data_IF_344692432798
#
_entry.id   IF_344692432798
#
_cell.length_a   1.000
_cell.length_b   1.000
_cell.length_c   1.000
_cell.angle_alpha   90.00
_cell.angle_beta   90.00
_cell.angle_gamma   90.00
#
_symmetry.space_group_name_H-M   'P 1'
#
loop_
_entity.id
_entity.type
_entity.pdbx_description
1 polymer ?
#
# COMPACT_ATOMS: atom_id res chain seq x y z
N UNK A 1 -31.08 40.91 -21.80
CA UNK A 1 -30.07 40.61 -20.63
C UNK A 1 -30.48 39.74 -19.78
N UNK A 2 -31.75 39.21 -19.53
CA UNK A 2 -32.39 38.20 -18.79
C UNK A 2 -31.49 37.20 -19.15
N UNK A 3 -31.84 36.90 -20.49
CA UNK A 3 -31.50 35.09 -21.01
C UNK A 3 -30.22 34.69 -20.50
N UNK A 4 -29.19 35.90 -20.75
CA UNK A 4 -28.18 36.06 -20.53
C UNK A 4 -27.26 35.94 -19.43
N UNK A 5 -28.23 36.23 -18.62
CA UNK A 5 -28.01 36.27 -16.69
C UNK A 5 -28.51 34.37 -16.40
N UNK A 6 -29.50 34.15 -17.43
CA UNK A 6 -30.18 33.24 -16.48
C UNK A 6 -29.17 31.55 -16.88
N UNK A 7 -28.35 32.09 -18.30
CA UNK A 7 -27.57 31.60 -18.91
C UNK A 7 -26.16 31.22 -17.98
N UNK A 8 -25.80 32.66 -17.54
CA UNK A 8 -24.75 32.56 -16.41
C UNK A 8 -24.92 31.39 -15.42
N UNK A 9 -26.19 31.65 -14.77
CA UNK A 9 -26.51 30.99 -13.69
C UNK A 9 -26.34 29.36 -13.77
N UNK A 10 -27.05 29.33 -14.95
CA UNK A 10 -27.51 27.84 -15.16
C UNK A 10 -25.20 26.81 -15.61
N UNK A 11 -25.07 28.04 -16.02
CA UNK A 11 -23.52 27.45 -16.54
C UNK A 11 -22.79 27.56 -15.01
N UNK A 12 -23.12 28.23 -13.80
CA UNK A 12 -22.46 28.38 -13.11
C UNK A 12 -22.65 27.27 -12.04
N UNK A 13 -23.75 26.92 -12.24
CA UNK A 13 -24.23 25.95 -11.13
C UNK A 13 -24.25 24.06 -11.74
N UNK A 14 -24.14 24.20 -13.30
CA UNK A 14 -23.32 23.18 -13.76
C UNK A 14 -22.28 22.87 -14.02
N UNK A 15 -21.11 24.06 -13.69
CA UNK A 15 -19.69 24.21 -13.44
C UNK A 15 -19.51 23.80 -11.88
N UNK A 16 -20.41 24.26 -10.65
CA UNK A 16 -20.22 23.58 -9.66
C UNK A 16 -20.60 22.43 -9.34
N UNK A 17 -21.69 21.57 -10.20
CA UNK A 17 -22.23 20.45 -9.99
C UNK A 17 -21.72 19.30 -10.81
N UNK A 18 -20.58 19.54 -11.86
CA UNK A 18 -19.89 18.89 -12.50
C UNK A 18 -19.28 17.55 -11.65
N UNK A 19 -18.36 18.47 -10.54
CA UNK A 19 -17.07 17.46 -10.28
C UNK A 19 -17.94 16.99 -9.02
N UNK A 20 -18.81 16.89 -8.59
CA UNK A 20 -19.83 15.95 -7.96
C UNK A 20 -20.34 14.92 -8.50
N UNK A 21 -20.78 15.29 -9.68
CA UNK A 21 -21.64 13.83 -10.41
C UNK A 21 -20.37 12.95 -11.09
N UNK A 22 -19.04 13.93 -11.02
CA UNK A 22 -18.18 12.88 -11.90
C UNK A 22 -17.45 12.16 -10.69
N UNK A 23 -17.33 12.43 -9.44
CA UNK A 23 -17.20 11.81 -8.28
C UNK A 23 -17.83 10.74 -7.82
N UNK A 24 -19.61 11.15 -8.23
CA UNK A 24 -20.72 10.12 -7.85
C UNK A 24 -20.56 9.13 -8.88
N UNK A 25 -20.05 9.49 -10.15
CA UNK A 25 -20.53 8.14 -11.19
C UNK A 25 -18.59 7.14 -10.31
N UNK A 26 -17.63 7.86 -10.14
CA UNK A 26 -16.74 6.92 -9.84
C UNK A 26 -16.74 6.24 -9.08
N UNK A 27 -17.43 6.45 -7.69
CA UNK A 27 -17.66 6.12 -6.69
C UNK A 27 -18.42 4.61 -7.15
N UNK A 28 -19.96 5.24 -8.13
CA UNK A 28 -20.42 4.09 -8.32
C UNK A 28 -19.42 2.88 -9.67
N UNK A 29 -18.75 3.16 -10.13
CA UNK A 29 -17.92 2.54 -10.68
C UNK A 29 -16.95 1.46 -10.23
N UNK A 30 -16.22 1.81 -8.85
CA UNK A 30 -15.75 1.32 -7.80
C UNK A 30 -16.26 0.39 -7.21
N UNK A 31 -17.58 0.66 -6.75
CA UNK A 31 -18.15 -0.41 -6.32
C UNK A 31 -18.74 -1.43 -6.95
N UNK A 32 -18.79 -1.22 -8.59
CA UNK A 32 -19.49 -2.13 -8.70
C UNK A 32 -18.02 -3.17 -9.27
N UNK A 33 -17.05 -2.44 -9.52
CA UNK A 33 -15.96 -3.37 -10.20
C UNK A 33 -15.23 -4.21 -8.87
N UNK A 34 -15.11 -3.68 -7.49
CA UNK A 34 -15.21 -4.22 -6.25
C UNK A 34 -16.52 -5.31 -6.35
N UNK A 35 -17.26 -5.21 -6.44
CA UNK A 35 -18.43 -6.36 -5.97
C UNK A 35 -17.98 -7.26 -7.33
N UNK A 36 -17.94 -6.85 -8.56
CA UNK A 36 -17.64 -7.81 -9.79
C UNK A 36 -16.64 -8.95 -9.57
N UNK A 37 -15.40 -8.17 -8.51
CA UNK A 37 -13.96 -9.10 -8.19
C UNK A 37 -14.18 -10.05 -7.11
N UNK A 38 -15.43 -9.78 -5.76
CA UNK A 38 -15.56 -10.52 -4.89
C UNK A 38 -16.79 -11.99 -5.35
N UNK A 39 -17.70 -11.34 -6.48
CA UNK A 39 -18.25 -12.67 -7.46
C UNK A 39 -17.12 -13.58 -7.78
N UNK A 40 -16.56 -13.33 -8.64
CA UNK A 40 -15.20 -14.09 -9.54
C UNK A 40 -14.63 -14.67 -8.13
N UNK A 41 -14.06 -14.05 -7.43
CA UNK A 41 -13.10 -15.05 -6.15
C UNK A 41 -13.95 -15.41 -5.78
N UNK A 42 -15.12 -14.97 -5.19
CA UNK A 42 -15.76 -15.72 -4.36
C UNK A 42 -15.11 -15.44 -2.57
N UNK A 43 -15.07 -13.86 -2.53
CA UNK A 43 -14.26 -13.35 -1.55
C UNK A 43 -14.55 -12.00 -1.32
N UNK A 44 -14.54 -11.49 0.14
CA UNK A 44 -14.88 -10.27 0.00
C UNK A 44 -13.46 -9.50 -0.11
N UNK A 45 -13.20 -8.33 -0.65
CA UNK A 45 -12.69 -7.33 -1.27
C UNK A 45 -12.50 -6.27 -0.38
N UNK A 46 -11.21 -5.68 -0.78
CA UNK A 46 -10.91 -4.68 0.78
C UNK A 46 -9.91 -3.91 -0.17
N UNK A 47 -9.82 -2.51 -0.13
CA UNK A 47 -9.49 -1.58 -0.58
C UNK A 47 -8.45 -0.73 -0.20
N UNK A 48 -7.21 -0.64 -0.06
CA UNK A 48 -6.31 0.31 0.63
C UNK A 48 -5.75 0.98 -0.24
N UNK A 49 -5.85 1.66 -0.69
CA UNK A 49 -5.36 2.65 -2.16
C UNK A 49 -5.17 4.06 -1.55
N UNK A 50 -3.56 4.09 -1.47
CA UNK A 50 -3.39 6.29 -1.44
C UNK A 50 -2.62 6.15 -2.53
N UNK A 51 -3.51 6.67 -2.79
CA UNK A 51 -2.87 8.01 -4.01
C UNK A 51 -3.30 9.17 -3.73
N UNK A 52 -2.43 10.27 -5.05
CA UNK A 52 -2.78 11.28 -4.67
C UNK A 52 -4.23 11.45 -4.88
N UNK A 53 -5.39 12.36 -4.28
CA UNK A 53 -6.57 12.94 -4.77
C UNK A 53 -6.14 14.23 -5.00
N UNK A 54 -6.53 14.83 -6.17
CA UNK A 54 -6.88 16.27 -6.20
C UNK A 54 -7.85 17.18 -5.66
N UNK A 55 -7.94 16.55 -4.47
CA UNK A 55 -8.86 17.35 -3.47
C UNK A 55 -8.34 18.67 -2.69
N UNK A 56 -8.16 19.76 -4.03
CA UNK A 56 -8.09 21.10 -2.62
C UNK A 56 -8.61 22.31 -3.96
N UNK A 57 -9.04 22.67 -2.92
CA UNK A 57 -10.05 24.23 -3.76
C UNK A 57 -8.78 25.16 -4.03
N UNK A 58 -7.46 24.49 -3.55
CA UNK A 58 -6.15 25.43 -3.53
C UNK A 58 -5.31 24.53 -4.40
N UNK A 59 -5.50 23.75 -5.20
CA UNK A 59 -4.48 22.72 -6.08
C UNK A 59 -3.38 22.25 -5.18
N UNK A 60 -3.26 22.66 -3.84
CA UNK A 60 -1.56 21.98 -3.10
C UNK A 60 -2.30 20.44 -3.29
N UNK A 61 -1.17 19.50 -3.99
CA UNK A 61 -1.45 18.10 -3.74
C UNK A 61 -1.46 17.43 -2.38
N UNK A 62 -2.44 16.78 -1.78
CA UNK A 62 -1.93 16.16 -0.73
C UNK A 62 -1.81 14.24 -0.31
N UNK A 63 -0.26 14.12 -0.15
CA UNK A 63 -0.46 12.33 -0.05
C UNK A 63 -0.78 11.87 0.75
N UNK A 64 -1.36 10.95 0.29
CA UNK A 64 -2.13 9.68 1.42
C UNK A 64 -0.99 8.69 2.07
N UNK A 65 -1.82 8.85 3.42
CA UNK A 65 -0.41 7.59 4.27
C UNK A 65 -1.51 7.00 5.18
N UNK A 66 -1.13 5.62 5.48
CA UNK A 66 -2.07 4.56 6.17
C UNK A 66 -1.92 5.35 7.66
N UNK A 67 -2.97 5.83 8.20
CA UNK A 67 -3.51 6.29 9.42
C UNK A 67 -4.93 5.43 10.59
N UNK A 68 -5.06 5.75 11.39
CA UNK A 68 -6.23 5.13 12.55
C UNK A 68 -7.71 4.96 11.38
N UNK A 69 -8.18 6.01 10.63
CA UNK A 69 -9.41 5.99 10.01
C UNK A 69 -9.46 4.76 9.15
N UNK A 70 -8.21 4.56 8.40
CA UNK A 70 -7.97 3.49 7.63
C UNK A 70 -8.09 2.22 8.34
N UNK A 71 -7.03 2.42 9.35
CA UNK A 71 -7.21 0.57 10.40
C UNK A 71 -9.24 0.47 10.71
N UNK A 72 -9.48 1.45 11.40
CA UNK A 72 -10.93 1.50 11.67
C UNK A 72 -12.18 0.71 10.69
N UNK A 73 -11.61 1.66 9.60
CA UNK A 73 -12.48 1.01 8.22
C UNK A 73 -12.21 -0.58 8.06
N UNK A 74 -10.97 -1.07 7.57
CA UNK A 74 -10.39 -2.13 7.53
C UNK A 74 -10.71 -3.01 8.67
N UNK A 75 -10.49 -2.95 9.63
CA UNK A 75 -10.97 -3.34 10.89
C UNK A 75 -12.65 -4.15 10.98
N UNK A 76 -13.36 -2.88 10.58
CA UNK A 76 -14.93 -3.19 10.51
C UNK A 76 -15.01 -4.11 9.34
N UNK A 77 -14.91 -3.79 7.83
CA UNK A 77 -14.66 -4.66 6.75
C UNK A 77 -14.71 -6.03 6.96
N UNK A 78 -13.34 -6.40 7.96
CA UNK A 78 -12.83 -7.81 8.10
C UNK A 78 -13.56 -8.00 9.50
N UNK A 79 -14.38 -7.22 9.90
CA UNK A 79 -15.46 -7.93 11.47
C UNK A 79 -16.94 -8.17 10.53
N UNK A 80 -17.00 -7.47 9.58
CA UNK A 80 -18.05 -7.51 8.75
C UNK A 80 -18.17 -8.95 7.92
N UNK A 81 -17.29 -9.28 7.65
CA UNK A 81 -16.97 -10.80 6.98
C UNK A 81 -17.04 -12.12 7.42
N UNK A 82 -17.50 -12.68 7.07
CA UNK A 82 -17.92 -14.19 7.32
C UNK A 82 -16.56 -14.70 7.62
N UNK A 83 -16.49 -15.43 8.77
CA UNK A 83 -15.37 -16.25 8.89
C UNK A 83 -14.66 -17.09 8.25
N UNK A 84 -15.83 -17.66 7.41
CA UNK A 84 -15.38 -18.83 5.92
C UNK A 84 -15.10 -18.43 4.67
N UNK A 85 -15.39 -16.71 4.61
CA UNK A 85 -15.18 -16.36 3.34
C UNK A 85 -13.88 -15.75 3.13
N UNK A 86 -12.82 -15.88 2.14
CA UNK A 86 -11.66 -15.15 1.91
C UNK A 86 -11.39 -14.16 1.56
N UNK A 87 -10.54 -13.26 2.32
CA UNK A 87 -10.37 -11.87 1.97
C UNK A 87 -9.54 -11.24 1.05
N UNK A 88 -9.89 -11.00 0.05
CA UNK A 88 -8.65 -10.10 -1.05
C UNK A 88 -8.86 -8.76 -1.17
N UNK A 89 -7.03 -8.29 -0.28
CA UNK A 89 -7.22 -6.89 0.09
C UNK A 89 -6.07 -6.49 -1.30
N UNK A 90 -6.59 -5.44 -2.04
CA UNK A 90 -6.03 -4.73 -2.67
C UNK A 90 -5.32 -3.30 -2.26
N UNK A 91 -3.80 -3.71 -2.30
CA UNK A 91 -2.78 -2.70 -1.36
C UNK A 91 -2.18 -2.49 -2.19
N UNK A 92 -2.24 -0.40 -2.13
CA UNK A 92 -1.44 0.52 -3.00
C UNK A 92 -1.19 1.71 -1.86
N UNK A 93 0.19 1.01 -1.60
CA UNK A 93 0.51 2.63 0.07
C UNK A 93 1.84 2.59 0.09
N UNK A 94 2.28 4.20 0.13
CA UNK A 94 3.86 4.23 0.50
C UNK A 94 4.30 3.94 1.85
N UNK A 95 3.01 3.45 2.61
CA UNK A 95 3.35 3.27 4.00
C UNK A 95 2.34 4.20 5.11
N UNK A 96 2.80 4.34 6.03
CA UNK A 96 1.80 4.98 6.81
C UNK A 96 1.87 5.35 8.30
N UNK A 97 1.73 5.33 9.48
CA UNK A 97 1.48 4.87 10.56
C UNK A 97 1.41 3.24 11.18
N UNK A 98 2.79 2.33 11.75
CA UNK A 98 3.06 1.64 11.98
C UNK A 98 2.00 0.52 12.55
N UNK A 99 1.55 1.53 13.78
CA UNK A 99 0.42 1.33 14.59
C UNK A 99 -0.59 0.98 13.67
N UNK A 100 -1.24 1.60 13.21
CA UNK A 100 -2.10 1.26 12.24
C UNK A 100 -2.27 0.23 11.14
N UNK A 101 -1.51 -0.26 10.66
CA UNK A 101 -0.40 -1.13 10.11
C UNK A 101 -0.31 -2.62 10.34
N UNK A 102 0.13 -2.12 11.61
CA UNK A 102 -0.11 -3.63 12.58
C UNK A 102 -1.29 -3.95 12.76
N UNK A 103 -2.20 -3.34 13.47
CA UNK A 103 -3.78 -3.35 13.74
C UNK A 103 -4.63 -4.26 12.77
N UNK A 104 -4.11 -4.04 11.28
CA UNK A 104 -4.91 -4.59 10.13
C UNK A 104 -4.01 -5.45 9.83
N UNK A 105 -2.45 -5.70 9.83
CA UNK A 105 -1.74 -7.04 9.51
C UNK A 105 -2.46 -7.78 10.88
N UNK A 106 -2.34 -7.63 12.02
CA UNK A 106 -3.15 -9.06 12.80
C UNK A 106 -4.22 -8.90 12.72
N UNK A 107 -5.39 -8.41 12.16
CA UNK A 107 -6.69 -8.75 11.96
C UNK A 107 -6.89 -9.77 10.40
N UNK A 108 -5.87 -9.37 9.57
CA UNK A 108 -5.68 -10.30 8.73
C UNK A 108 -5.18 -11.49 8.87
N UNK A 109 -4.82 -11.58 9.50
CA UNK A 109 -3.53 -13.20 10.40
C UNK A 109 -4.63 -14.03 11.22
N UNK A 110 -5.09 -13.19 12.14
CA UNK A 110 -6.44 -13.97 12.65
C UNK A 110 -7.73 -14.35 11.64
N UNK A 111 -7.87 -13.55 10.90
CA UNK A 111 -8.72 -14.28 10.02
C UNK A 111 -8.51 -16.07 9.07
N UNK A 112 -9.59 -16.51 9.85
CA UNK A 112 -9.46 -18.16 9.40
C UNK A 112 -9.69 -18.67 8.02
N UNK A 113 -10.37 -17.82 7.11
CA UNK A 113 -10.41 -18.10 5.78
C UNK A 113 -9.40 -17.64 4.87
N UNK A 114 -8.51 -17.69 3.55
CA UNK A 114 -7.82 -17.23 3.21
C UNK A 114 -7.95 -15.84 3.29
N UNK A 115 -6.77 -15.30 3.22
CA UNK A 115 -6.08 -14.07 2.98
C UNK A 115 -5.04 -14.00 1.42
N UNK A 116 -6.17 -13.14 0.56
CA UNK A 116 -4.88 -12.51 -0.57
C UNK A 116 -4.73 -11.31 -0.82
N UNK A 117 -3.10 -10.58 -0.57
CA UNK A 117 -2.99 -9.14 -0.68
C UNK A 117 -2.24 -8.71 -2.36
N UNK A 118 -3.05 -8.46 -2.80
CA UNK A 118 -2.74 -7.81 -4.36
C UNK A 118 -2.00 -6.53 -4.38
N UNK A 119 -0.98 -6.66 -4.95
CA UNK A 119 0.12 -5.58 -4.99
C UNK A 119 0.48 -5.13 -6.21
N UNK A 120 -0.64 -4.14 -6.92
CA UNK A 120 -0.16 -3.67 -8.53
C UNK A 120 0.73 -2.55 -9.10
N UNK A 121 0.86 -2.22 -7.68
CA UNK A 121 3.14 -1.59 -7.99
C UNK A 121 3.58 -1.29 -7.04
N UNK A 122 3.18 -1.15 -5.79
CA UNK A 122 4.15 -0.83 -4.37
C UNK A 122 3.37 -0.65 -2.94
N UNK A 123 3.99 -1.58 -2.27
CA UNK A 123 3.73 -1.41 -0.75
C UNK A 123 4.91 -1.61 0.01
N UNK A 124 4.51 -0.15 0.68
CA UNK A 124 6.50 0.30 1.50
C UNK A 124 5.37 0.34 2.70
N UNK A 125 6.63 -0.32 3.56
CA UNK A 125 7.12 0.43 5.13
C UNK A 125 5.46 -0.06 5.66
N UNK A 126 4.57 0.30 6.09
CA UNK A 126 3.54 -0.22 6.89
C UNK A 126 2.37 -1.32 6.04
N UNK A 127 2.47 -0.81 4.57
CA UNK A 127 2.06 -1.29 3.52
C UNK A 127 2.64 -3.07 3.44
N UNK A 128 4.11 -3.09 3.22
CA UNK A 128 4.62 -4.65 3.69
C UNK A 128 4.25 -5.40 4.74
N UNK A 129 4.26 -4.62 5.74
CA UNK A 129 3.94 -5.09 7.57
C UNK A 129 2.11 -6.20 7.00
N UNK A 130 1.70 -5.54 6.36
CA UNK A 130 0.13 -5.85 6.44
C UNK A 130 0.25 -6.81 4.89
N UNK A 131 0.99 -7.02 4.11
CA UNK A 131 1.27 -8.28 2.92
C UNK A 131 1.81 -9.41 3.65
N UNK A 132 2.82 -8.91 4.41
CA UNK A 132 3.55 -10.17 5.16
C UNK A 132 2.23 -10.95 6.08
N UNK A 133 1.03 -10.95 6.36
CA UNK A 133 0.14 -11.37 7.18
C UNK A 133 -0.46 -12.29 6.67
N UNK A 134 -0.24 -11.71 4.87
CA UNK A 134 -1.48 -12.61 3.70
C UNK A 134 -1.03 -14.52 3.56
N UNK A 135 -1.47 -15.23 3.34
CA UNK A 135 -1.36 -16.22 3.01
C UNK A 135 -0.81 -16.58 1.65
N UNK A 136 -0.95 -15.16 0.64
CA UNK A 136 -0.25 -15.04 -0.67
C UNK A 136 -0.49 -13.71 -0.91
N UNK A 137 0.47 -13.55 -1.24
CA UNK A 137 0.94 -12.19 -1.65
C UNK A 137 1.14 -12.12 -3.97
N UNK A 138 -0.20 -11.95 -4.46
CA UNK A 138 0.05 -11.39 -5.70
C UNK A 138 0.63 -10.00 -6.00
N UNK A 139 1.41 -10.13 -6.85
CA UNK A 139 2.76 -8.88 -7.13
C UNK A 139 2.43 -8.64 -8.65
N UNK A 140 2.16 -7.77 -9.58
CA UNK A 140 2.88 -7.28 -10.43
C UNK A 140 4.12 -7.52 -10.61
N UNK A 141 4.46 -7.96 -11.87
CA UNK A 141 6.07 -8.18 -11.79
C UNK A 141 6.90 -7.60 -11.45
N UNK A 142 6.50 -5.84 -12.00
CA UNK A 142 7.27 -4.72 -11.24
C UNK A 142 6.80 -4.19 -10.63
N UNK A 143 5.89 -4.86 -9.48
CA UNK A 143 5.99 -4.23 -8.25
C UNK A 143 6.40 -4.51 -7.29
N UNK A 144 6.92 -3.70 -6.71
CA UNK A 144 8.08 -3.46 -4.91
C UNK A 144 7.07 -3.77 -3.94
N UNK A 145 8.00 -4.32 -2.54
CA UNK A 145 7.73 -4.43 -1.43
C UNK A 145 9.21 -3.15 -0.92
N UNK A 146 8.51 -2.12 0.43
CA UNK A 146 9.56 -1.99 0.97
C UNK A 146 10.05 -2.30 2.20
N UNK A 147 11.21 -2.47 2.87
CA UNK A 147 11.78 -2.76 4.06
C UNK A 147 10.78 -1.68 5.44
N UNK A 148 10.57 -2.67 5.98
CA UNK A 148 9.99 -2.13 7.36
C UNK A 148 10.78 -1.26 8.85
N UNK A 149 11.77 -0.99 8.15
CA UNK A 149 12.52 -0.48 9.19
C UNK A 149 12.11 0.83 10.22
N UNK A 150 12.17 1.18 11.61
CA UNK A 150 11.01 2.09 11.72
C UNK A 150 12.33 3.44 11.95
N UNK A 151 11.43 4.17 11.39
CA UNK A 151 11.92 5.73 11.32
C UNK A 151 11.86 6.34 12.50
N UNK A 152 12.71 7.42 13.06
CA UNK A 152 12.24 8.10 14.18
C UNK A 152 12.52 9.47 13.92
N UNK A 153 11.71 10.59 13.64
CA UNK A 153 11.74 11.68 13.10
C UNK A 153 11.98 11.31 11.63
N UNK A 154 13.11 12.17 11.06
CA UNK A 154 13.92 11.80 9.77
C UNK A 154 15.16 10.67 9.94
N UNK A 155 14.84 10.29 10.85
CA UNK A 155 16.61 9.28 11.03
C UNK A 155 16.14 7.82 11.16
N UNK A 156 16.83 6.79 10.58
CA UNK A 156 16.73 5.63 10.59
C UNK A 156 16.90 4.68 11.87
N UNK A 157 16.41 4.11 12.72
CA UNK A 157 16.78 4.02 14.06
C UNK A 157 17.84 2.87 14.09
N UNK A 158 18.41 2.31 13.45
CA UNK A 158 19.63 2.09 12.76
C UNK A 158 20.98 2.47 12.63
N UNK A 159 20.32 3.47 11.93
CA UNK A 159 21.42 4.63 12.23
C UNK A 159 21.45 5.32 13.04
N UNK A 160 20.73 6.10 14.20
CA UNK A 160 20.63 6.02 15.30
C UNK A 160 21.90 5.44 16.51
N UNK A 161 21.48 4.15 16.27
CA UNK A 161 22.31 3.19 17.17
C UNK A 161 23.76 3.11 16.44
N UNK A 162 24.03 3.52 15.43
CA UNK A 162 25.37 3.34 14.76
C UNK A 162 26.06 4.63 15.46
N UNK A 163 25.72 5.85 15.71
CA UNK A 163 26.29 6.66 16.56
C UNK A 163 27.10 6.34 17.30
N UNK A 164 26.31 5.38 18.25
CA UNK A 164 27.11 4.91 19.62
C UNK A 164 27.95 4.23 19.41
N UNK A 165 28.60 3.35 18.40
CA UNK A 165 29.18 2.20 18.07
C UNK A 165 30.77 3.50 17.51
N UNK A 166 30.47 4.59 16.74
CA UNK A 166 31.69 5.21 16.29
C UNK A 166 31.76 6.24 16.84
N UNK A 167 31.24 6.93 18.18
CA UNK A 167 31.76 7.39 19.34
C UNK A 167 31.60 7.42 20.87
N UNK A 168 32.66 7.67 21.46
CA UNK A 168 32.75 7.62 23.07
C UNK A 168 31.63 8.24 23.74
N UNK A 169 30.75 7.68 24.06
CA UNK A 169 29.33 7.75 24.88
C UNK A 169 29.48 9.16 26.05
N UNK A 170 30.67 9.69 26.29
CA UNK A 170 30.98 10.78 26.63
C UNK A 170 30.79 12.12 25.57
N UNK A 171 31.04 11.72 24.17
CA UNK A 171 31.22 12.80 23.18
C UNK A 171 29.66 12.71 22.78
N UNK A 172 28.66 12.01 22.76
CA UNK A 172 27.57 12.16 22.40
C UNK A 172 26.46 13.05 23.14
N UNK A 173 25.39 13.75 22.63
CA UNK A 173 24.16 14.06 23.33
C UNK A 173 23.69 13.68 23.82
N UNK A 174 23.22 13.82 24.88
CA UNK A 174 21.88 13.28 25.93
C UNK A 174 20.92 12.97 24.93
N UNK A 175 20.29 14.20 24.33
CA UNK A 175 19.14 13.48 23.33
C UNK A 175 19.37 12.53 22.36
N UNK A 176 20.90 12.46 21.73
CA UNK A 176 21.32 11.46 21.31
C UNK A 176 20.95 10.14 21.80
N UNK A 177 21.33 9.74 22.74
CA UNK A 177 21.14 8.86 23.77
C UNK A 177 19.94 8.38 23.97
N UNK A 178 19.26 9.06 24.34
CA UNK A 178 17.55 9.54 24.51
C UNK A 178 16.97 8.48 23.26
N UNK A 179 17.02 8.85 22.23
CA UNK A 179 16.51 8.61 21.01
C UNK A 179 17.19 7.21 20.26
N UNK A 180 18.54 7.28 20.91
CA UNK A 180 19.34 5.69 20.41
C UNK A 180 17.83 4.50 21.63
N UNK A 181 18.16 5.03 22.67
CA UNK A 181 17.13 4.00 23.85
C UNK A 181 15.46 4.14 23.26
N UNK A 182 15.21 5.08 22.33
CA UNK A 182 13.94 4.58 21.64
C UNK A 182 14.06 3.87 20.54
N UNK A 183 14.87 3.99 19.59
CA UNK A 183 15.48 3.32 18.67
C UNK A 183 16.02 2.10 18.78
N UNK A 184 16.61 1.54 19.32
CA UNK A 184 16.31 0.02 19.80
C UNK A 184 15.29 -0.58 20.35
N UNK A 185 14.32 0.01 20.99
CA UNK A 185 12.96 -0.72 21.31
C UNK A 185 12.23 -0.75 20.07
N UNK A 186 12.35 0.13 19.35
CA UNK A 186 11.60 0.49 17.74
C UNK A 186 12.17 -1.03 17.31
N UNK A 187 13.16 -0.93 16.92
CA UNK A 187 14.04 -1.91 16.36
C UNK A 187 13.80 -3.53 16.59
N UNK A 188 13.56 -3.76 18.32
CA UNK A 188 13.33 -4.86 19.07
C UNK A 188 11.87 -5.09 18.39
N UNK A 189 10.74 -4.07 18.40
CA UNK A 189 9.07 -4.22 18.50
C UNK A 189 9.15 -4.78 17.24
N UNK A 190 9.53 -4.09 16.06
CA UNK A 190 9.07 -4.27 14.89
C UNK A 190 9.77 -6.04 13.97
N UNK A 191 10.88 -5.75 14.98
CA UNK A 191 11.38 -7.33 14.61
C UNK A 191 10.20 -8.34 14.65
N UNK A 192 10.12 -8.24 15.94
CA UNK A 192 9.15 -9.28 17.09
C UNK A 192 7.71 -9.28 16.04
N UNK A 193 7.20 -8.33 15.56
CA UNK A 193 6.42 -8.24 15.38
C UNK A 193 6.12 -9.02 13.43
N UNK A 194 7.28 -8.67 12.89
CA UNK A 194 7.42 -8.43 11.57
C UNK A 194 7.92 -10.90 11.62
N UNK A 195 8.61 -11.19 12.65
CA UNK A 195 8.76 -12.35 13.13
C UNK A 195 7.04 -13.00 13.03
N UNK A 196 6.47 -12.73 13.79
CA UNK A 196 5.03 -13.07 14.28
C UNK A 196 4.22 -13.20 12.96
N UNK A 197 4.22 -12.41 11.95
CA UNK A 197 3.59 -12.39 10.76
C UNK A 197 4.17 -13.17 10.03
N UNK A 198 5.16 -13.59 9.89
CA UNK A 198 5.78 -14.88 9.08
C UNK A 198 5.90 -16.40 9.32
N UNK A 199 5.86 -16.51 10.55
CA UNK A 199 5.78 -17.76 11.57
C UNK A 199 4.54 -18.59 11.32
N UNK A 200 3.79 -18.59 10.53
CA UNK A 200 2.38 -18.88 9.57
C UNK A 200 2.53 -19.72 8.61
N UNK A 201 4.06 -18.86 7.73
CA UNK A 201 3.97 -19.69 6.42
C UNK A 201 5.84 -19.92 6.74
N UNK A 202 6.56 -19.61 7.19
CA UNK A 202 7.77 -19.97 7.24
C UNK A 202 8.18 -20.66 8.51
N UNK A 203 9.28 -21.35 8.43
CA UNK A 203 9.54 -22.24 10.15
C UNK A 203 10.43 -21.03 10.58
N UNK A 204 11.00 -21.21 11.71
CA UNK A 204 11.27 -20.06 12.89
C UNK A 204 12.34 -19.27 12.76
N UNK A 205 13.72 -20.03 12.34
CA UNK A 205 14.86 -20.17 11.48
C UNK A 205 14.44 -18.79 10.11
N UNK A 206 14.13 -19.19 9.56
CA UNK A 206 13.51 -18.43 8.15
C UNK A 206 12.91 -17.85 8.16
N UNK A 207 11.90 -17.55 9.40
CA UNK A 207 11.18 -16.10 9.63
C UNK A 207 12.10 -14.86 10.46
N UNK A 208 12.72 -15.69 11.57
CA UNK A 208 13.75 -14.53 12.08
C UNK A 208 14.93 -13.93 11.03
N UNK A 209 15.25 -14.70 10.30
CA UNK A 209 16.21 -14.13 8.97
C UNK A 209 15.61 -13.22 8.71
N UNK A 210 14.46 -13.60 7.97
CA UNK A 210 13.77 -12.79 7.08
C UNK A 210 13.34 -11.09 7.92
N UNK A 211 12.78 -11.71 9.32
CA UNK A 211 12.57 -10.00 10.08
C UNK A 211 13.24 -9.31 10.55
N UNK A 212 14.70 -9.90 10.25
CA UNK A 212 16.06 -9.06 10.72
C UNK A 212 16.11 -8.25 9.64
N UNK A 213 15.90 -9.08 8.19
CA UNK A 213 16.43 -8.75 7.45
C UNK A 213 15.80 -7.15 6.52
N UNK A 214 14.24 -7.46 6.98
CA UNK A 214 13.57 -6.17 6.66
C UNK A 214 13.30 -5.25 7.40
N UNK A 215 13.72 -5.33 8.86
CA UNK A 215 13.02 -4.50 10.07
C UNK A 215 14.82 -3.53 10.83
N UNK A 216 15.83 -4.38 10.54
CA UNK A 216 16.84 -3.69 11.23
C UNK A 216 17.94 -3.10 10.37
N UNK A 217 17.37 -2.24 9.56
CA UNK A 217 18.11 -1.26 8.39
C UNK A 217 19.36 -1.69 7.56
N UNK A 218 19.27 -3.22 7.26
CA UNK A 218 19.93 -3.37 5.81
C UNK A 218 20.26 -2.20 4.88
N UNK A 219 18.85 -2.09 4.32
CA UNK A 219 18.64 -0.76 3.24
C UNK A 219 18.45 0.47 3.79
N UNK A 220 18.16 1.05 2.41
CA UNK A 220 17.51 2.17 2.94
C UNK A 220 16.08 2.19 3.04
N UNK A 221 15.39 3.37 3.72
CA UNK A 221 13.66 2.69 3.61
C UNK A 221 13.31 2.79 2.04
N UNK A 222 13.77 3.54 1.14
CA UNK A 222 13.18 3.41 -0.37
C UNK A 222 13.76 2.02 -1.28
N UNK A 223 14.06 1.06 -0.38
CA UNK A 223 14.65 -0.11 -1.38
C UNK A 223 13.55 -0.97 -1.65
N UNK A 224 13.67 -0.99 -3.06
CA UNK A 224 12.35 -1.91 -4.07
C UNK A 224 13.01 -3.04 -3.81
N UNK A 225 12.42 -4.33 -3.17
CA UNK A 225 12.32 -5.43 -2.64
C UNK A 225 11.42 -6.01 -4.04
N UNK A 226 11.99 -6.46 -5.29
CA UNK A 226 10.97 -7.36 -6.15
C UNK A 226 10.59 -8.48 -5.67
N UNK A 227 9.95 -8.83 -6.48
CA UNK A 227 9.24 -10.08 -7.05
C UNK A 227 10.36 -11.31 -6.96
N UNK A 228 11.28 -11.41 -7.67
CA UNK A 228 12.29 -12.34 -6.93
C UNK A 228 13.01 -12.43 -5.69
N UNK A 229 13.78 -11.37 -5.24
CA UNK A 229 14.12 -10.87 -3.57
C UNK A 229 12.91 -11.70 -2.69
N UNK A 230 11.28 -11.08 -3.01
CA UNK A 230 10.47 -11.49 -2.27
C UNK A 230 9.98 -13.37 -2.02
N UNK A 231 10.20 -13.80 -3.37
CA UNK A 231 10.58 -15.26 -3.50
C UNK A 231 11.53 -16.04 -2.39
N UNK A 232 13.29 -15.59 -2.96
CA UNK A 232 14.26 -15.79 -2.17
C UNK A 232 13.87 -15.53 -0.37
N UNK A 233 13.03 -14.89 -0.03
CA UNK A 233 12.70 -14.71 0.99
C UNK A 233 11.95 -15.51 1.48
N UNK A 234 11.22 -16.15 0.89
CA UNK A 234 10.12 -17.40 1.14
C UNK A 234 8.85 -16.99 1.23
N UNK A 235 8.69 -15.82 0.97
CA UNK A 235 7.49 -15.64 1.29
C UNK A 235 6.38 -15.84 -0.12
N UNK A 236 5.03 -16.25 0.35
CA UNK A 236 4.42 -16.76 -0.74
C UNK A 236 3.50 -15.71 -2.41
N UNK A 237 4.54 -16.00 -2.81
CA UNK A 237 4.46 -14.56 -3.69
C UNK A 237 3.88 -15.12 -5.07
N UNK A 238 2.92 -15.32 -5.55
CA UNK A 238 2.85 -15.47 -7.22
C UNK A 238 2.60 -13.90 -7.93
N UNK A 239 2.62 -13.87 -9.31
CA UNK A 239 2.42 -12.91 -10.27
C UNK A 239 1.30 -12.99 -11.12
N UNK A 240 0.60 -14.06 -10.55
CA UNK A 240 -1.28 -14.28 -11.45
C UNK A 240 -2.15 -13.06 -11.01
N UNK A 241 -1.78 -11.78 -11.18
CA UNK A 241 -2.57 -10.41 -10.95
C UNK A 241 -4.15 -10.88 -12.07
N UNK A 242 -5.04 -10.50 -11.40
CA UNK A 242 -6.21 -10.38 -12.30
C UNK A 242 -6.56 -9.27 -12.88
N UNK A 243 -6.95 -9.38 -14.08
CA UNK A 243 -7.10 -8.32 -14.89
C UNK A 243 -7.99 -6.94 -14.37
N UNK A 244 -8.90 -7.64 -13.53
CA UNK A 244 -9.90 -6.71 -13.04
C UNK A 244 -9.26 -5.43 -11.59
N UNK A 245 -8.06 -6.31 -11.51
CA UNK A 245 -7.48 -5.44 -10.36
C UNK A 245 -6.61 -4.30 -10.84
N UNK A 246 -6.26 -3.88 -12.30
CA UNK A 246 -5.61 -2.84 -13.17
C UNK A 246 -6.58 -2.26 -13.33
N UNK A 247 -7.72 -2.57 -13.97
CA UNK A 247 -9.11 -2.45 -14.06
C UNK A 247 -9.41 -1.17 -12.99
N UNK A 248 -9.63 -2.02 -11.96
CA UNK A 248 -10.04 -1.36 -10.19
C UNK A 248 -9.36 0.02 -10.09
N UNK A 249 -7.99 -0.14 -10.25
CA UNK A 249 -6.63 0.59 -10.18
C UNK A 249 -6.82 1.88 -10.86
N UNK A 250 -6.82 1.78 -12.24
CA UNK A 250 -7.73 2.86 -12.97
C UNK A 250 -8.86 4.02 -12.52
N UNK A 251 -9.64 3.75 -11.59
CA UNK A 251 -10.99 4.11 -11.06
C UNK A 251 -10.55 4.93 -10.09
N UNK A 252 -9.05 4.93 -9.44
CA UNK A 252 -8.33 5.54 -8.66
C UNK A 252 -7.16 6.52 -9.30
N UNK A 253 -7.41 7.63 -10.33
CA UNK A 253 -6.78 8.33 -10.45
C UNK A 253 -5.65 9.14 -9.64
N UNK A 254 -4.44 9.13 -10.36
CA UNK A 254 -3.67 10.45 -9.66
C UNK A 254 -3.94 11.42 -9.49
N UNK A 255 -3.73 13.10 -8.89
CA UNK A 255 -4.20 13.94 -9.14
C UNK A 255 -3.81 14.77 -10.16
N UNK A 256 -3.87 14.97 -11.21
CA UNK A 256 -4.08 15.31 -12.59
C UNK A 256 -3.94 17.06 -12.46
N UNK A 257 -3.43 18.07 -11.32
CA UNK A 257 -2.57 19.50 -11.24
C UNK A 257 -1.96 19.69 -12.58
N UNK A 258 -2.41 18.94 -13.27
CA UNK A 258 -1.73 19.07 -15.26
C UNK A 258 -1.52 18.08 -16.15
N UNK A 259 -1.03 18.47 -16.74
CA UNK A 259 -0.60 17.30 -18.10
C UNK A 259 0.01 16.37 -17.69
N UNK A 260 -0.49 14.82 -18.00
CA UNK A 260 0.52 13.51 -17.61
C UNK A 260 1.71 13.71 -17.57
N UNK A 261 2.87 13.58 -16.86
CA UNK A 261 4.23 13.44 -17.47
C UNK A 261 4.66 12.58 -18.19
N UNK A 262 4.17 11.53 -18.51
CA UNK A 262 4.13 10.42 -19.14
C UNK A 262 2.35 10.19 -20.09
N UNK A 263 2.56 10.20 -21.27
CA UNK A 263 1.62 10.19 -22.22
C UNK A 263 1.96 8.14 -23.30
N UNK A 264 0.64 7.46 -23.56
CA UNK A 264 0.66 6.36 -23.94
C UNK A 264 -0.85 6.57 -24.65
N UNK A 265 -1.14 5.56 -25.41
CA UNK A 265 -2.42 5.20 -25.82
C UNK A 265 -2.66 4.01 -25.56
N UNK A 266 -4.10 4.22 -24.67
CA UNK A 266 -4.57 3.10 -23.46
C UNK A 266 -5.16 2.14 -24.01
N UNK A 267 -4.78 1.60 -25.33
CA UNK A 267 -4.89 0.57 -25.91
C UNK A 267 -4.22 -0.69 -26.12
N UNK A 268 -4.54 -1.76 -25.81
CA UNK A 268 -4.13 -2.96 -25.97
C UNK A 268 -3.38 -2.78 -26.99
N UNK A 269 -2.31 -2.90 -27.57
CA UNK A 269 -1.29 -3.00 -28.59
C UNK A 269 -1.27 -4.28 -29.47
N UNK A 270 -1.57 -4.83 -29.95
CA UNK A 270 -1.85 -6.21 -31.13
C UNK A 270 -0.79 -6.13 -31.79
N UNK A 271 0.71 -6.73 -31.62
CA UNK A 271 1.86 -6.96 -32.74
C UNK A 271 1.52 -7.75 -33.25
N UNK A 272 1.47 -7.04 -34.99
CA UNK A 272 1.05 -7.82 -35.99
C UNK A 272 1.84 -9.10 -36.42
N UNK A 273 1.55 -10.35 -36.41
CA UNK A 273 2.39 -11.42 -36.67
C UNK A 273 3.55 -11.33 -37.55
N UNK A 274 4.37 -11.49 -37.48
CA UNK A 274 5.24 -11.32 -38.52
C UNK A 274 5.50 -11.27 -39.64
N UNK A 275 4.79 -11.38 -40.67
CA UNK A 275 4.72 -11.68 -41.97
C UNK A 275 5.92 -12.10 -42.16
N UNK A 276 5.51 -13.66 -42.46
CA UNK A 276 6.48 -14.55 -43.24
C UNK A 276 6.73 -14.18 -44.32
N UNK A 277 7.99 -13.67 -44.81
CA UNK A 277 8.23 -13.57 -45.93
C UNK A 277 8.87 -14.87 -47.36
N UNK A 278 7.58 -14.90 -47.46
CA UNK A 278 7.83 -15.60 -48.64
C UNK A 278 8.87 -15.51 -49.93
#
# INVERSE_FOLDING_TARGET
MEIFFQLFWLFFILSVLSPYLQQQLLYGARARKIAELERKRRSRVITLIHRQEAVSFLGIPITRFINIDDSEQVLRAIRLTDKSVPIDLVLHTPGGLVLAAEQIAEALLRHPAKVTVFVPHYAMSGGTLIALAADEIVMDENAVLGPVDPQLGQYPAASILKVLEKKPLAEVEDQTLILADVAEKALRQVKATVKGLLLRHLPEERAEAVAALLSQGTWTHDYPIDVTQAREMGLPVSTEMPLEVYELMDLYPQAQGGKPSVQYVPLPYRGEPAGGRR
#
